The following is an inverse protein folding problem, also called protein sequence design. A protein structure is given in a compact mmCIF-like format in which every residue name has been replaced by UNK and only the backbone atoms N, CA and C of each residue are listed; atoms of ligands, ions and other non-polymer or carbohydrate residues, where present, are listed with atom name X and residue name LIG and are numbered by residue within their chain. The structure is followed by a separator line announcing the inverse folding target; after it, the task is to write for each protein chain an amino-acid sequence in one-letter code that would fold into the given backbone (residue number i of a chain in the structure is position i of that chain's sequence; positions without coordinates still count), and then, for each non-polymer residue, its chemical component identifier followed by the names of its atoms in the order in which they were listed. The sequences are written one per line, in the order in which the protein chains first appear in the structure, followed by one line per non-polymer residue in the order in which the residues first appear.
data_IF_429965142278
#
_entry.id   IF_429965142278
#
_cell.length_a   1.000
_cell.length_b   1.000
_cell.length_c   1.000
_cell.angle_alpha   90.00
_cell.angle_beta   90.00
_cell.angle_gamma   90.00
#
_symmetry.space_group_name_H-M   'P 1'
#
loop_
_entity.id
_entity.type
_entity.pdbx_description
1 polymer ?
#
# COMPACT_ATOMS: atom_id res chain seq x y z
N UNK A 1 -8.73 -18.76 -7.19
CA UNK A 1 -9.66 -19.04 -6.76
C UNK A 1 -10.14 -17.66 -6.88
N UNK A 2 -11.60 -16.82 -6.50
CA UNK A 2 -11.67 -15.45 -6.28
C UNK A 2 -12.48 -15.43 -4.51
N UNK A 3 -11.58 -16.06 -3.85
CA UNK A 3 -12.19 -15.93 -2.47
C UNK A 3 -11.76 -15.16 -1.46
N UNK A 4 -10.58 -14.48 -1.77
CA UNK A 4 -9.48 -13.82 -0.74
C UNK A 4 -8.68 -12.93 -1.64
N UNK A 5 -7.60 -12.51 -2.78
CA UNK A 5 -6.85 -11.67 -2.99
C UNK A 5 -7.78 -10.56 -4.21
N UNK A 6 -8.34 -11.37 -4.88
CA UNK A 6 -9.45 -10.45 -5.81
C UNK A 6 -10.74 -9.68 -5.11
N UNK A 7 -11.67 -10.41 -4.39
CA UNK A 7 -12.79 -9.37 -3.68
C UNK A 7 -11.99 -8.33 -3.16
N UNK A 8 -11.26 -9.06 -2.11
CA UNK A 8 -10.46 -7.82 -1.56
C UNK A 8 -9.90 -6.54 -2.29
N UNK A 9 -8.91 -6.37 -3.20
CA UNK A 9 -8.42 -5.68 -4.51
C UNK A 9 -9.72 -4.85 -4.67
N UNK A 10 -10.67 -5.78 -5.00
CA UNK A 10 -12.45 -4.74 -5.70
C UNK A 10 -12.38 -3.92 -4.23
N UNK A 11 -12.47 -4.21 -3.40
CA UNK A 11 -12.97 -4.05 -2.12
C UNK A 11 -11.97 -2.31 -2.01
N UNK A 12 -10.72 -2.56 -2.00
CA UNK A 12 -9.96 -1.32 -2.26
C UNK A 12 -9.85 -0.54 -2.91
N UNK A 13 -10.35 -0.74 -4.10
CA UNK A 13 -10.52 -0.16 -5.25
C UNK A 13 -12.27 0.83 -5.11
N UNK A 14 -12.83 0.05 -4.74
CA UNK A 14 -14.39 0.57 -4.70
C UNK A 14 -14.08 1.70 -3.38
N UNK A 15 -13.19 1.65 -2.42
CA UNK A 15 -12.95 2.55 -1.97
C UNK A 15 -12.15 4.10 -1.67
N UNK A 16 -11.53 3.59 -2.82
CA UNK A 16 -10.57 5.05 -3.76
C UNK A 16 -10.88 5.48 -4.70
N UNK A 17 -11.65 4.77 -5.43
CA UNK A 17 -12.41 5.17 -6.34
C UNK A 17 -13.67 5.21 -6.72
N UNK A 18 -14.48 5.78 -6.12
CA UNK A 18 -15.91 5.47 -5.61
C UNK A 18 -17.16 5.87 -7.07
N UNK A 19 -16.68 6.44 -7.95
CA UNK A 19 -16.90 6.51 -9.16
C UNK A 19 -16.84 5.57 -10.42
N UNK A 20 -16.17 4.60 -9.91
CA UNK A 20 -15.46 3.56 -11.10
C UNK A 20 -16.38 1.92 -11.06
N UNK A 21 -16.88 1.66 -12.13
CA UNK A 21 -17.37 0.20 -11.86
C UNK A 21 -16.48 -0.47 -12.14
N UNK A 22 -16.32 -1.00 -10.54
CA UNK A 22 -15.15 -2.20 -9.92
C UNK A 22 -15.76 -3.34 -9.97
N UNK A 23 -15.48 -4.65 -10.72
CA UNK A 23 -15.85 -6.16 -10.20
C UNK A 23 -14.83 -7.07 -10.48
N UNK A 24 -15.01 -8.13 -9.29
CA UNK A 24 -13.43 -8.75 -9.23
C UNK A 24 -13.97 -10.29 -10.03
N UNK A 25 -13.11 -11.48 -10.37
CA UNK A 25 -13.55 -12.42 -10.96
C UNK A 25 -11.92 -13.31 -10.78
N UNK A 26 -12.35 -14.72 -10.55
CA UNK A 26 -11.12 -15.56 -10.85
C UNK A 26 -11.32 -16.64 -12.25
N UNK A 27 -9.89 -17.27 -12.41
CA UNK A 27 -10.15 -17.67 -13.30
C UNK A 27 -10.17 -18.81 -12.95
N UNK A 28 -10.03 -19.78 -12.05
CA UNK A 28 -10.32 -20.93 -10.95
C UNK A 28 -11.48 -20.98 -10.57
N UNK A 29 -12.18 -20.33 -10.28
CA UNK A 29 -13.48 -19.71 -9.38
C UNK A 29 -14.73 -20.34 -9.94
N UNK A 30 -15.09 -20.78 -8.73
CA UNK A 30 -16.74 -22.26 -8.63
C UNK A 30 -17.27 -20.68 -8.12
N UNK A 31 -18.44 -20.60 -9.21
CA UNK A 31 -19.46 -19.69 -8.80
C UNK A 31 -20.59 -19.99 -7.08
N UNK A 32 -20.34 -18.52 -7.07
CA UNK A 32 -21.28 -19.13 -5.59
C UNK A 32 -20.67 -19.80 -4.33
N UNK A 33 -19.31 -19.79 -4.50
CA UNK A 33 -18.33 -19.56 -3.94
C UNK A 33 -18.06 -18.93 -2.27
N UNK A 34 -18.20 -19.04 -1.27
CA UNK A 34 -18.00 -17.99 -0.28
C UNK A 34 -16.62 -16.87 -0.10
N UNK A 35 -16.54 -15.99 -0.53
CA UNK A 35 -15.45 -15.08 0.28
C UNK A 35 -15.08 -15.48 1.60
N UNK A 36 -14.04 -15.94 2.01
CA UNK A 36 -13.19 -16.36 3.01
C UNK A 36 -13.42 -15.54 4.07
N UNK A 37 -13.95 -15.95 5.64
CA UNK A 37 -14.53 -15.06 6.89
C UNK A 37 -13.75 -14.21 6.96
N UNK A 38 -12.06 -14.99 7.40
CA UNK A 38 -10.97 -13.97 7.87
C UNK A 38 -10.70 -12.65 7.11
N UNK A 39 -11.17 -13.10 5.73
CA UNK A 39 -10.92 -11.72 4.78
C UNK A 39 -11.55 -10.74 4.88
N UNK A 40 -12.93 -11.19 5.34
CA UNK A 40 -13.94 -10.49 5.19
C UNK A 40 -13.54 -9.88 6.54
N UNK A 41 -13.39 -10.18 7.80
CA UNK A 41 -12.82 -9.89 9.02
C UNK A 41 -11.91 -9.09 8.85
N UNK A 42 -10.43 -9.19 8.04
CA UNK A 42 -9.26 -8.23 7.97
C UNK A 42 -10.01 -6.96 7.44
N UNK A 43 -10.72 -7.09 6.33
CA UNK A 43 -11.16 -6.14 5.56
C UNK A 43 -12.02 -5.08 6.29
N UNK A 44 -12.68 -5.55 7.10
CA UNK A 44 -13.73 -4.67 8.21
C UNK A 44 -12.72 -4.04 8.73
N UNK A 45 -11.77 -4.51 9.58
CA UNK A 45 -11.00 -3.90 10.44
C UNK A 45 -10.14 -3.05 9.81
N UNK A 46 -9.74 -2.70 8.72
CA UNK A 46 -8.93 -1.77 7.51
C UNK A 46 -9.94 -0.75 6.88
N UNK A 47 -11.22 -0.99 7.40
CA UNK A 47 -12.10 0.03 6.88
C UNK A 47 -12.52 0.04 5.37
N UNK A 48 -12.61 -1.37 4.66
CA UNK A 48 -12.27 -1.84 3.38
C UNK A 48 -13.05 -2.78 3.53
N UNK A 49 -14.58 -2.49 3.43
CA UNK A 49 -15.81 -3.57 3.66
C UNK A 49 -15.73 -4.45 1.84
N UNK A 50 -15.87 -5.40 2.41
CA UNK A 50 -16.02 -6.15 1.21
C UNK A 50 -17.16 -6.51 0.57
N UNK A 51 -17.77 -5.80 -0.58
CA UNK A 51 -19.28 -6.09 -0.41
C UNK A 51 -20.11 -7.28 -1.61
N UNK A 52 -18.46 -7.77 -2.34
CA UNK A 52 -19.15 -8.98 -2.93
C UNK A 52 -19.54 -10.42 -1.56
N UNK A 53 -20.36 -11.29 -2.02
CA UNK A 53 -20.82 -11.83 -1.59
C UNK A 53 -19.90 -13.37 -1.37
N UNK A 54 -19.47 -13.50 -2.73
CA UNK A 54 -19.39 -15.10 -3.37
C UNK A 54 -18.41 -14.67 -4.50
N UNK A 55 -17.68 -15.59 -4.98
CA UNK A 55 -16.88 -16.04 -6.18
C UNK A 55 -17.62 -15.94 -7.09
N UNK A 56 -17.29 -15.23 -8.22
CA UNK A 56 -17.40 -14.91 -10.03
C UNK A 56 -16.32 -16.06 -10.87
N UNK A 57 -17.30 -16.48 -11.26
CA UNK A 57 -15.71 -17.43 -12.57
C UNK A 57 -15.47 -16.24 -13.40
N UNK A 58 -14.82 -16.45 -14.36
CA UNK A 58 -14.23 -15.43 -15.58
C UNK A 58 -15.33 -16.16 -17.09
N UNK A 59 -15.59 -17.01 -16.62
CA UNK A 59 -17.12 -17.35 -17.85
C UNK A 59 -17.99 -16.21 -17.37
N UNK A 60 -18.60 -16.07 -16.17
CA UNK A 60 -19.78 -14.89 -16.43
C UNK A 60 -19.53 -13.88 -16.52
N UNK A 61 -18.15 -13.35 -16.25
CA UNK A 61 -17.61 -12.19 -16.30
C UNK A 61 -16.87 -11.58 -17.83
N UNK A 62 -17.52 -12.24 -18.41
CA UNK A 62 -16.85 -12.43 -19.82
C UNK A 62 -17.05 -11.12 -20.52
N UNK A 63 -18.32 -10.25 -20.91
CA UNK A 63 -19.04 -9.08 -20.90
C UNK A 63 -18.13 -8.30 -19.96
N UNK A 64 -17.66 -8.22 -18.84
CA UNK A 64 -16.74 -7.13 -18.33
C UNK A 64 -15.79 -7.22 -18.44
N UNK A 65 -15.23 -8.26 -18.91
CA UNK A 65 -13.69 -8.34 -19.38
C UNK A 65 -13.62 -7.75 -20.36
N UNK A 66 -14.40 -7.51 -21.42
CA UNK A 66 -14.05 -7.30 -22.80
C UNK A 66 -14.44 -5.64 -22.82
N UNK A 67 -15.33 -5.45 -21.90
CA UNK A 67 -15.51 -3.23 -21.63
C UNK A 67 -14.56 -3.13 -20.68
N UNK A 68 -13.80 -3.68 -19.80
CA UNK A 68 -12.73 -2.99 -18.84
C UNK A 68 -11.87 -1.97 -19.47
N UNK A 69 -11.76 -0.94 -19.14
CA UNK A 69 -10.51 -0.26 -19.68
C UNK A 69 -8.92 -0.57 -18.77
N UNK A 70 -9.56 -1.22 -17.78
CA UNK A 70 -8.32 -2.33 -17.06
C UNK A 70 -8.36 -3.02 -16.31
N UNK A 71 -8.01 -4.09 -16.74
CA UNK A 71 -7.59 -5.24 -16.10
C UNK A 71 -6.06 -5.49 -14.72
N UNK A 72 -6.12 -5.88 -13.71
CA UNK A 72 -5.54 -6.82 -12.66
C UNK A 72 -5.63 -7.58 -12.28
N UNK A 73 -4.73 -8.42 -12.84
CA UNK A 73 -4.36 -9.94 -12.40
C UNK A 73 -3.40 -10.08 -11.48
N UNK A 74 -3.26 -11.00 -10.15
CA UNK A 74 -2.61 -11.51 -9.54
C UNK A 74 -0.94 -12.22 -9.97
N UNK A 75 -0.92 -12.39 -11.40
CA UNK A 75 -0.06 -13.60 -11.59
C UNK A 75 0.19 -13.14 -13.75
N UNK A 76 1.36 -13.07 -14.06
CA UNK A 76 1.82 -13.30 -15.56
C UNK A 76 0.72 -14.41 -16.08
N UNK A 77 0.63 -15.43 -15.45
CA UNK A 77 -0.21 -16.76 -15.74
C UNK A 77 -1.84 -16.15 -16.24
N UNK A 78 -1.88 -15.55 -15.51
CA UNK A 78 -3.54 -15.06 -15.79
C UNK A 78 -3.79 -14.05 -16.40
N UNK A 79 -2.70 -13.27 -16.90
CA UNK A 79 -2.75 -12.21 -17.71
C UNK A 79 -2.70 -12.99 -19.19
N UNK A 80 -2.10 -14.11 -19.40
CA UNK A 80 -2.03 -14.94 -20.23
C UNK A 80 -3.60 -15.24 -20.55
N UNK A 81 -3.85 -15.81 -19.57
CA UNK A 81 -5.83 -16.21 -19.74
C UNK A 81 -6.29 -15.28 -20.65
N UNK A 82 -6.45 -14.05 -19.72
CA UNK A 82 -7.27 -12.64 -19.98
C UNK A 82 -6.89 -12.64 -21.47
N UNK A 83 -5.66 -12.29 -22.09
CA UNK A 83 -5.14 -12.51 -23.40
C UNK A 83 -5.92 -13.24 -24.31
N UNK A 84 -5.53 -14.48 -24.13
CA UNK A 84 -6.04 -15.33 -25.01
C UNK A 84 -7.69 -15.74 -24.81
N UNK A 85 -8.52 -14.79 -24.10
CA UNK A 85 -9.79 -14.80 -24.14
C UNK A 85 -10.67 -13.27 -25.31
N UNK A 86 -9.15 -12.67 -25.70
CA UNK A 86 -9.42 -11.73 -26.74
C UNK A 86 -9.33 -10.59 -26.23
N UNK A 87 -8.86 -10.26 -24.70
CA UNK A 87 -8.92 -8.97 -24.20
C UNK A 87 -7.19 -7.85 -24.80
N UNK A 88 -7.72 -6.69 -25.07
CA UNK A 88 -6.80 -6.23 -26.12
C UNK A 88 -6.45 -4.37 -25.31
N UNK A 89 -7.01 -4.41 -24.00
CA UNK A 89 -7.15 -3.25 -22.90
C UNK A 89 -5.58 -3.23 -22.27
N UNK A 90 -6.03 -2.35 -21.39
CA UNK A 90 -4.79 -2.24 -20.48
C UNK A 90 -5.34 -3.21 -19.35
N UNK A 91 -3.85 -3.59 -19.15
CA UNK A 91 -3.33 -5.35 -18.26
C UNK A 91 -2.57 -5.07 -17.32
N UNK A 92 -2.40 -5.44 -16.17
CA UNK A 92 -1.07 -5.25 -15.20
C UNK A 92 -1.67 -6.65 -14.74
N UNK A 93 -0.44 -7.13 -14.21
CA UNK A 93 0.35 -8.37 -13.17
C UNK A 93 0.85 -7.44 -12.04
N UNK A 94 0.74 -8.09 -10.81
CA UNK A 94 1.68 -7.75 -9.56
C UNK A 94 3.18 -7.71 -10.12
N UNK A 95 2.86 -9.49 -10.35
CA UNK A 95 4.27 -9.50 -11.13
C UNK A 95 5.13 -8.09 -11.91
N UNK A 96 4.56 -8.05 -12.56
CA UNK A 96 5.14 -6.69 -13.52
C UNK A 96 5.34 -5.36 -13.09
N UNK A 97 4.54 -5.27 -11.79
CA UNK A 97 4.61 -4.03 -10.80
C UNK A 97 5.70 -3.95 -10.15
N UNK A 98 5.98 -4.98 -9.58
CA UNK A 98 7.28 -5.75 -8.61
C UNK A 98 8.52 -6.09 -9.17
N UNK A 99 9.67 -5.57 -9.24
CA UNK A 99 10.93 -5.99 -9.29
C UNK A 99 11.07 -7.28 -8.22
N UNK A 100 10.86 -7.41 -7.47
CA UNK A 100 11.56 -8.03 -6.32
C UNK A 100 10.07 -9.15 -5.95
N UNK A 101 10.77 -10.32 -6.65
CA UNK A 101 8.83 -11.40 -6.42
C UNK A 101 9.04 -11.31 -5.08
N UNK A 102 9.85 -11.24 -3.76
CA UNK A 102 9.25 -11.60 -2.74
C UNK A 102 8.03 -10.34 -2.18
N UNK A 103 7.37 -9.61 -2.96
CA UNK A 103 6.91 -8.84 -2.83
C UNK A 103 5.37 -9.08 -3.65
N UNK A 104 5.73 -10.13 -4.54
CA UNK A 104 4.09 -10.61 -4.99
C UNK A 104 3.45 -11.20 -4.40
N UNK A 105 2.23 -11.18 -3.89
CA UNK A 105 1.19 -11.56 -3.12
C UNK A 105 0.90 -13.04 -3.12
N UNK A 106 1.48 -13.89 -2.19
CA UNK A 106 1.25 -15.16 -2.84
C UNK A 106 -0.83 -15.65 -2.10
N UNK A 107 -1.54 -16.55 -2.87
CA UNK A 107 -2.53 -16.71 -2.27
C UNK A 107 -2.29 -16.90 -0.80
N UNK A 108 -3.37 -16.28 -0.15
CA UNK A 108 -3.46 -16.02 1.50
C UNK A 108 -4.48 -16.93 2.05
N UNK A 109 -5.36 -18.16 1.11
CA UNK A 109 -6.19 -19.46 1.75
C UNK A 109 -5.11 -20.29 1.57
N UNK A 110 -5.55 -20.56 3.36
CA UNK A 110 -4.98 -21.13 4.38
C UNK A 110 -3.78 -20.94 4.81
N UNK A 111 -3.36 -19.88 5.05
CA UNK A 111 -2.86 -18.74 5.95
C UNK A 111 -3.54 -18.76 7.03
N UNK A 112 -2.24 -18.56 8.36
CA UNK A 112 -2.82 -17.98 9.44
C UNK A 112 -3.09 -16.70 9.05
N UNK A 113 -3.54 -15.75 10.43
CA UNK A 113 -4.25 -14.24 10.21
C UNK A 113 -3.29 -13.55 9.65
N UNK A 114 -1.88 -13.40 10.91
CA UNK A 114 -0.85 -12.43 10.60
C UNK A 114 -0.07 -13.04 9.08
N UNK A 115 -0.45 -13.77 8.41
CA UNK A 115 0.10 -13.99 7.36
C UNK A 115 -0.67 -13.74 6.56
N UNK A 116 -1.89 -14.32 6.34
CA UNK A 116 -2.75 -13.08 5.26
C UNK A 116 -2.94 -11.98 5.65
N UNK A 117 -2.90 -11.20 6.53
CA UNK A 117 -2.98 -9.88 6.76
C UNK A 117 -1.92 -9.15 6.14
N UNK A 118 -0.61 -9.69 6.11
CA UNK A 118 0.39 -9.02 5.43
C UNK A 118 0.31 -9.86 3.95
N UNK A 119 -0.51 -10.40 3.09
CA UNK A 119 -0.57 -11.11 1.71
C UNK A 119 -1.44 -10.22 1.58
N UNK A 120 -2.31 -9.40 2.17
CA UNK A 120 -3.66 -8.71 1.89
C UNK A 120 -3.13 -7.36 1.87
N UNK A 121 -2.23 -6.91 2.85
CA UNK A 121 -1.31 -5.61 2.49
C UNK A 121 -0.60 -5.61 1.01
N UNK A 122 -0.41 -6.55 0.77
CA UNK A 122 0.71 -6.37 -0.63
C UNK A 122 -0.50 -6.24 -1.85
N UNK A 123 -1.13 -7.12 -1.64
CA UNK A 123 -2.76 -7.35 -2.77
C UNK A 123 -3.08 -5.38 -2.31
N UNK A 124 -3.17 -4.80 -1.62
CA UNK A 124 -4.06 -3.15 -1.47
C UNK A 124 -3.11 -2.61 -1.86
N UNK A 125 -1.86 -2.53 -1.67
CA UNK A 125 -0.65 -1.36 -2.46
C UNK A 125 -0.26 -1.89 -3.29
N UNK A 126 -0.47 -2.96 -4.42
CA UNK A 126 0.11 -3.26 -5.82
C UNK A 126 -1.66 -2.86 -6.51
N UNK A 127 -2.04 -2.96 -5.42
CA UNK A 127 -3.93 -3.01 -6.59
C UNK A 127 -3.91 -1.30 -6.76
N UNK A 128 -3.46 -0.58 -5.64
CA UNK A 128 -3.73 0.84 -5.99
C UNK A 128 -3.03 1.54 -6.81
N UNK A 129 -1.76 0.69 -6.63
CA UNK A 129 -0.43 1.08 -7.70
C UNK A 129 -0.43 0.90 -9.02
N UNK A 130 -1.22 -0.18 -9.63
CA UNK A 130 -1.67 -0.67 -10.55
C UNK A 130 -2.34 0.32 -11.15
N UNK A 131 -3.56 0.38 -10.14
CA UNK A 131 -4.86 1.46 -10.95
C UNK A 131 -4.17 3.27 -10.69
N UNK A 132 -3.41 3.90 -10.18
CA UNK A 132 -2.38 4.85 -10.31
C UNK A 132 -2.12 5.27 -11.88
N UNK A 133 -1.01 4.13 -11.73
CA UNK A 133 -0.39 3.98 -12.84
C UNK A 133 -1.56 3.99 -14.50
N UNK A 134 -2.24 3.50 -14.24
CA UNK A 134 -3.25 3.54 -15.77
C UNK A 134 -4.24 4.87 -15.62
N UNK A 135 -4.37 5.13 -14.39
CA UNK A 135 -4.87 6.89 -14.58
C UNK A 135 -3.85 7.43 -15.05
N UNK A 136 -2.97 7.57 -15.14
CA UNK A 136 -1.52 8.38 -15.45
C UNK A 136 -1.67 9.41 -14.33
N UNK A 137 -1.87 9.21 -13.37
CA UNK A 137 -1.47 9.92 -11.78
C UNK A 137 0.52 9.46 -11.67
N UNK A 138 0.79 10.84 -11.49
CA UNK A 138 2.47 11.17 -11.78
C UNK A 138 2.90 10.00 -10.48
N UNK A 139 3.93 9.37 -10.30
CA UNK A 139 4.54 8.65 -9.60
C UNK A 139 5.20 10.32 -9.04
N UNK A 140 5.00 10.14 -7.85
CA UNK A 140 5.52 11.95 -6.91
C UNK A 140 7.41 11.40 -6.99
N UNK A 141 8.12 11.88 -7.72
CA UNK A 141 9.31 11.69 -8.47
C UNK A 141 10.58 12.03 -7.23
N UNK A 142 9.85 12.53 -5.55
CA UNK A 142 9.65 13.48 -4.55
C UNK A 142 9.95 12.14 -3.48
N UNK A 143 9.43 11.04 -3.37
CA UNK A 143 8.72 9.99 -2.54
C UNK A 143 10.15 9.29 -2.28
N UNK A 144 10.83 9.29 -0.88
CA UNK A 144 11.44 8.37 -0.83
C UNK A 144 11.35 7.35 0.51
N UNK A 145 11.70 6.11 0.49
CA UNK A 145 11.35 5.36 1.56
C UNK A 145 12.66 4.13 1.87
N UNK A 146 12.52 4.89 3.23
CA UNK A 146 13.78 4.37 3.79
C UNK A 146 13.21 3.29 5.00
N UNK A 147 14.22 2.10 4.79
CA UNK A 147 13.40 0.56 5.24
C UNK A 147 14.27 0.35 6.32
N UNK A 148 14.77 0.75 7.31
CA UNK A 148 15.68 0.09 8.68
C UNK A 148 15.80 -1.55 8.48
N UNK A 149 17.16 -2.13 8.74
CA UNK A 149 17.05 -3.69 8.50
C UNK A 149 17.03 -3.90 9.69
N UNK A 150 16.98 -3.44 10.80
CA UNK A 150 16.86 -3.87 12.41
C UNK A 150 16.91 -2.51 13.46
N UNK A 151 16.90 -3.02 14.47
CA UNK A 151 16.56 -2.32 15.95
C UNK A 151 17.84 -1.13 15.71
N UNK A 152 18.64 -1.41 15.81
CA UNK A 152 19.89 -1.03 15.51
C UNK A 152 20.27 -0.04 14.28
N UNK A 153 19.78 -0.45 13.26
CA UNK A 153 20.00 0.59 12.31
C UNK A 153 19.10 1.64 12.03
N UNK A 154 17.79 1.96 13.21
CA UNK A 154 17.25 3.25 12.83
C UNK A 154 18.05 4.58 13.07
N UNK A 155 19.11 4.53 13.59
CA UNK A 155 19.66 5.68 14.15
C UNK A 155 20.21 6.26 12.84
N UNK A 156 20.89 5.03 11.99
CA UNK A 156 21.58 5.07 10.51
C UNK A 156 20.56 5.52 9.85
N UNK A 157 19.30 4.75 9.42
CA UNK A 157 18.29 5.30 8.84
C UNK A 157 17.97 6.28 8.87
N UNK A 158 17.66 7.25 10.39
CA UNK A 158 17.39 8.07 10.68
C UNK A 158 18.36 9.86 10.09
N UNK A 159 19.25 8.83 10.15
CA UNK A 159 20.78 10.00 9.78
C UNK A 159 20.84 10.01 8.24
N UNK A 160 20.84 9.00 7.40
CA UNK A 160 20.57 8.98 6.28
C UNK A 160 19.46 9.50 5.55
N UNK A 161 18.38 9.39 6.23
CA UNK A 161 17.18 10.56 5.58
C UNK A 161 17.04 12.27 6.39
N UNK A 162 18.28 12.25 7.67
CA UNK A 162 17.91 13.56 7.56
C UNK A 162 19.16 13.66 6.79
N UNK A 163 20.39 13.18 6.23
CA UNK A 163 21.43 13.79 5.16
C UNK A 163 20.64 14.06 3.88
N UNK A 164 19.76 12.99 3.30
CA UNK A 164 19.08 13.64 2.30
C UNK A 164 17.98 14.47 2.19
N UNK A 165 17.73 14.98 3.41
CA UNK A 165 16.54 15.94 3.81
C UNK A 165 17.11 17.40 3.85
N UNK A 166 18.97 17.13 4.41
CA UNK A 166 19.29 18.63 4.59
C UNK A 166 19.75 19.21 3.05
N UNK A 167 20.46 17.65 2.26
CA UNK A 167 20.95 18.34 0.93
C UNK A 167 19.37 18.52 0.19
N UNK A 168 18.43 18.32 0.22
CA UNK A 168 16.98 18.01 -0.53
C UNK A 168 16.06 18.95 -0.14
N UNK A 169 16.12 19.13 1.20
CA UNK A 169 15.05 20.26 2.17
C UNK A 169 13.46 19.28 2.31
N UNK A 170 14.15 17.85 2.19
CA UNK A 170 13.02 16.98 2.04
C UNK A 170 12.18 16.97 4.55
N UNK A 171 10.73 16.79 3.86
CA UNK A 171 9.59 16.23 4.85
C UNK A 171 9.73 14.91 5.33
N UNK A 172 10.22 14.62 6.50
CA UNK A 172 10.36 13.12 7.19
C UNK A 172 8.91 12.97 7.60
N UNK A 173 8.70 11.99 7.62
CA UNK A 173 7.30 10.82 7.69
C UNK A 173 8.07 10.10 8.37
N UNK A 174 7.56 9.20 9.71
CA UNK A 174 7.52 8.37 11.05
C UNK A 174 6.14 7.64 10.11
N UNK A 175 6.34 6.33 9.53
CA UNK A 175 5.18 5.51 8.95
C UNK A 175 4.94 4.56 9.78
N UNK A 176 6.22 4.42 11.08
CA UNK A 176 5.97 2.62 11.85
C UNK A 176 4.92 3.40 12.83
N UNK A 177 3.79 3.32 12.49
CA UNK A 177 2.47 3.34 13.16
C UNK A 177 2.41 2.73 14.31
N UNK A 178 2.79 1.26 14.13
CA UNK A 178 2.95 0.21 15.01
C UNK A 178 3.78 0.43 16.28
N UNK A 179 4.79 1.15 15.78
CA UNK A 179 5.58 1.27 17.12
C UNK A 179 5.98 2.98 16.46
N UNK A 180 5.58 4.42 17.07
CA UNK A 180 6.10 5.35 16.22
C UNK A 180 7.40 5.57 17.30
N UNK A 181 8.48 6.23 16.32
CA UNK A 181 9.58 6.08 17.11
C UNK A 181 9.72 7.67 18.07
N UNK A 182 9.57 7.46 19.18
CA UNK A 182 9.17 8.49 19.86
C UNK A 182 10.46 9.05 20.90
N UNK A 183 11.47 8.29 20.89
CA UNK A 183 12.41 8.63 21.85
C UNK A 183 13.97 8.87 21.35
N UNK A 184 14.42 8.44 20.01
CA UNK A 184 14.97 8.39 19.12
C UNK A 184 15.82 10.08 18.83
N UNK A 185 14.18 10.37 18.36
CA UNK A 185 14.58 11.76 17.24
C UNK A 185 14.96 12.83 18.44
N UNK A 186 15.66 12.63 19.29
CA UNK A 186 15.67 13.91 20.64
C UNK A 186 17.18 13.99 20.14
N UNK A 187 17.99 12.95 20.02
CA UNK A 187 19.10 12.74 19.50
C UNK A 187 20.00 13.19 18.42
N UNK A 188 18.90 13.56 17.54
CA UNK A 188 18.83 14.11 16.47
C UNK A 188 18.84 15.53 16.19
N UNK A 189 18.33 16.12 17.15
CA UNK A 189 18.07 17.67 17.03
C UNK A 189 16.58 18.04 16.21
N UNK A 190 15.80 17.02 15.76
CA UNK A 190 14.30 17.25 15.03
C UNK A 190 13.28 17.31 16.35
N UNK A 191 12.86 18.34 16.02
CA UNK A 191 11.68 18.72 16.44
C UNK A 191 10.27 17.60 16.04
N UNK A 192 9.07 16.96 16.83
CA UNK A 192 8.06 16.55 16.46
C UNK A 192 7.02 17.50 16.12
N UNK A 193 6.44 17.35 15.19
CA UNK A 193 5.25 17.45 15.06
C UNK A 193 4.43 15.91 15.01
N UNK A 194 3.20 16.01 15.59
CA UNK A 194 2.11 14.95 15.98
C UNK A 194 1.02 14.68 14.87
N UNK A 195 0.98 14.25 14.30
CA UNK A 195 -0.39 14.20 13.30
C UNK A 195 -1.03 13.21 13.69
N UNK A 196 -2.54 13.05 13.47
CA UNK A 196 -3.72 12.51 13.42
C UNK A 196 -4.22 11.71 12.13
N UNK A 197 -4.25 10.33 12.26
CA UNK A 197 -4.24 9.83 11.40
C UNK A 197 -5.77 10.00 10.68
N UNK A 198 -6.63 10.12 11.52
CA UNK A 198 -7.98 10.38 11.48
C UNK A 198 -8.21 11.65 10.90
N UNK A 199 -6.88 12.45 11.02
CA UNK A 199 -7.50 14.15 10.52
C UNK A 199 -6.19 14.59 9.56
N UNK A 200 -5.85 12.98 9.01
CA UNK A 200 -4.87 13.35 7.85
C UNK A 200 -4.94 14.17 6.67
N UNK A 201 -4.59 15.29 6.68
CA UNK A 201 -5.23 16.52 5.61
C UNK A 201 -5.79 17.92 5.57
N UNK A 202 -5.99 17.65 7.35
CA UNK A 202 -6.54 19.34 7.82
C UNK A 202 -4.92 19.58 8.49
N UNK A 203 -4.09 18.84 8.64
CA UNK A 203 -2.58 19.45 8.99
C UNK A 203 -2.21 20.45 7.55
N UNK A 204 -1.84 21.80 8.95
CA UNK A 204 -1.28 22.73 7.85
C UNK A 204 -0.05 22.92 7.06
N UNK A 205 -0.09 22.26 6.42
CA UNK A 205 1.41 21.73 5.81
C UNK A 205 2.50 22.75 5.71
N UNK A 206 1.84 24.35 5.57
CA UNK A 206 2.62 25.25 5.42
C UNK A 206 3.60 25.62 6.56
N UNK A 207 3.68 24.85 7.63
CA UNK A 207 4.43 24.90 9.06
C UNK A 207 5.60 23.80 9.22
N UNK A 208 5.05 23.04 8.06
CA UNK A 208 6.48 22.15 8.47
C UNK A 208 7.47 22.34 7.74
N UNK A 209 8.77 22.56 8.65
CA UNK A 209 10.14 22.90 7.51
C UNK A 209 11.02 21.79 8.32
N UNK A 210 12.49 22.01 7.41
CA UNK A 210 13.41 20.63 7.26
C UNK A 210 13.75 20.88 8.78
N UNK A 211 13.45 20.73 9.74
CA UNK A 211 13.90 20.37 11.19
C UNK A 211 12.81 19.51 11.79
N UNK A 212 11.65 19.07 11.11
CA UNK A 212 10.63 18.99 11.77
C UNK A 212 10.39 17.22 11.43
N UNK A 213 10.34 16.09 12.15
CA UNK A 213 9.28 14.79 12.08
C UNK A 213 7.81 14.86 11.88
N UNK A 214 7.39 14.50 11.47
CA UNK A 214 5.72 14.28 11.02
C UNK A 214 5.80 12.70 11.80
N UNK A 215 4.89 12.77 13.19
CA UNK A 215 4.77 11.42 13.52
C UNK A 215 3.78 11.29 13.91
N UNK A 216 3.08 10.19 14.30
CA UNK A 216 1.86 9.33 15.44
C UNK A 216 2.23 9.49 16.77
N UNK A 217 0.88 9.90 17.60
CA UNK A 217 1.42 10.09 19.36
C UNK A 217 1.18 8.74 19.58
N UNK A 218 0.77 7.46 19.13
CA UNK A 218 0.14 7.02 19.95
C UNK A 218 0.29 4.99 18.84
N UNK A 219 0.68 4.27 18.86
CA UNK A 219 0.44 2.89 18.41
C UNK A 219 -1.11 2.77 18.00
N UNK A 220 -0.85 2.25 16.44
CA UNK A 220 -2.06 1.89 16.00
C UNK A 220 -2.40 0.54 15.44
N UNK A 221 -3.18 0.05 16.00
CA UNK A 221 -3.48 -1.47 15.88
C UNK A 221 -3.85 -1.96 14.20
N UNK A 222 -4.33 -1.10 13.54
CA UNK A 222 -4.76 -1.25 12.04
C UNK A 222 -4.00 -0.25 11.09
N UNK A 223 -3.10 0.26 10.81
CA UNK A 223 -2.16 1.02 10.42
C UNK A 223 -2.52 0.74 8.48
N UNK A 224 -3.23 -0.11 8.33
CA UNK A 224 -3.57 -0.29 7.01
C UNK A 224 -5.01 0.51 6.42
N UNK A 225 -5.45 0.23 7.42
CA UNK A 225 -6.74 1.47 7.44
C UNK A 225 -6.19 2.14 6.99
N UNK A 226 -5.86 3.43 7.17
CA UNK A 226 -5.04 4.72 6.62
C UNK A 226 -4.45 4.38 5.57
N UNK A 227 -3.51 3.29 5.80
CA UNK A 227 -2.60 3.43 4.55
C UNK A 227 -3.07 3.20 2.77
N UNK A 228 -4.43 2.62 3.01
CA UNK A 228 -5.60 2.35 1.87
C UNK A 228 -6.52 3.01 1.87
N UNK A 229 -6.46 4.33 2.54
CA UNK A 229 -7.21 5.75 2.12
C UNK A 229 -7.02 6.28 1.42
N UNK A 230 -7.94 7.05 0.67
CA UNK A 230 -7.85 8.03 -0.17
C UNK A 230 -7.16 9.63 0.43
N UNK A 231 -7.13 9.74 1.62
CA UNK A 231 -6.86 10.68 2.68
C UNK A 231 -5.39 10.49 2.90
N UNK A 232 -4.71 9.26 3.08
CA UNK A 232 -3.60 9.40 2.58
C UNK A 232 -2.80 9.45 1.85
N UNK A 233 -3.25 9.17 0.58
CA UNK A 233 -2.82 9.30 -0.63
C UNK A 233 -2.85 10.89 -0.92
N UNK A 234 -3.89 11.48 -0.92
CA UNK A 234 -4.05 13.05 -0.97
C UNK A 234 -3.10 13.47 -0.28
N UNK A 235 -3.02 13.04 0.86
CA UNK A 235 -1.78 13.87 1.90
C UNK A 235 -0.24 13.81 1.69
N UNK A 236 -0.24 12.82 1.23
CA UNK A 236 0.97 12.43 0.94
C UNK A 236 2.00 12.90 -0.56
N UNK A 237 0.45 13.30 -1.45
CA UNK A 237 0.60 13.87 -2.45
C UNK A 237 0.90 15.62 -2.45
N UNK A 238 -0.07 16.31 -1.04
CA UNK A 238 0.22 17.02 -1.26
C UNK A 238 1.67 17.92 -0.82
N UNK A 239 1.91 17.02 0.41
CA UNK A 239 3.24 16.92 0.81
C UNK A 239 4.24 16.87 -0.15
N UNK A 240 4.67 16.21 -1.23
CA UNK A 240 5.74 15.80 -2.29
C UNK A 240 5.50 16.89 -3.10
N UNK A 241 4.34 17.67 -3.37
CA UNK A 241 4.31 18.83 -4.35
C UNK A 241 4.96 19.83 -3.49
N UNK A 242 5.44 19.89 -2.18
CA UNK A 242 6.49 21.29 -1.96
C UNK A 242 7.31 20.99 -1.74
N UNK A 243 8.07 19.69 -1.22
CA UNK A 243 9.02 19.03 -1.00
C UNK A 243 9.29 17.84 -1.10
N UNK A 244 10.74 17.32 -1.18
CA UNK A 244 10.94 15.49 -0.97
C UNK A 244 10.72 15.12 -0.13
N UNK A 245 9.47 13.89 -0.41
CA UNK A 245 8.69 13.35 1.74
C UNK A 245 10.05 12.16 1.32
N UNK A 246 10.34 12.21 2.77
CA UNK A 246 11.22 10.89 3.02
C UNK A 246 9.95 9.81 4.19
N UNK A 247 10.04 8.74 3.74
CA UNK A 247 8.98 7.57 4.63
C UNK A 247 9.61 6.85 5.23
N UNK A 248 9.53 7.25 6.71
CA UNK A 248 10.63 5.82 7.62
C UNK A 248 9.71 4.65 7.83
N UNK A 249 10.09 3.68 7.73
CA UNK A 249 8.86 2.67 7.87
C UNK A 249 9.71 1.42 9.13
N UNK A 250 9.02 0.78 9.82
CA UNK A 250 8.83 -0.45 10.72
C UNK A 250 10.01 -0.54 11.47
N UNK A 251 11.61 -0.31 11.72
CA UNK A 251 12.21 -1.26 12.20
C UNK A 251 12.31 -2.40 12.85
N UNK A 252 10.88 -2.69 13.71
CA UNK A 252 10.72 -3.48 14.92
C UNK A 252 10.39 -4.96 13.98
N UNK A 253 9.80 -5.05 13.64
CA UNK A 253 9.05 -6.20 13.29
C UNK A 253 9.91 -7.14 12.56
N UNK A 254 9.22 -8.38 11.61
CA UNK A 254 9.76 -9.25 10.93
C UNK A 254 10.05 -8.50 9.98
N UNK A 255 10.98 -8.95 8.71
CA UNK A 255 11.26 -8.73 7.65
C UNK A 255 10.51 -8.61 6.56
N UNK A 256 9.37 -9.57 6.62
CA UNK A 256 7.92 -9.34 5.75
C UNK A 256 7.05 -8.57 5.95
N UNK A 257 6.80 -8.42 7.59
CA UNK A 257 5.70 -7.03 8.07
C UNK A 257 6.46 -5.73 7.48
N UNK A 258 7.71 -5.40 7.91
CA UNK A 258 8.49 -4.28 7.30
C UNK A 258 8.35 -4.14 6.02
N UNK A 259 8.42 -4.70 5.24
CA UNK A 259 8.10 -4.70 3.90
C UNK A 259 7.33 -4.68 3.69
N UNK A 260 5.94 -5.37 3.81
CA UNK A 260 4.43 -5.01 3.41
C UNK A 260 4.22 -3.98 4.31
N UNK A 261 4.37 -3.06 5.57
CA UNK A 261 3.93 -1.92 5.78
C UNK A 261 4.45 -0.79 5.00
N UNK A 262 6.23 -0.86 4.53
CA UNK A 262 6.37 0.08 3.69
C UNK A 262 6.15 0.20 2.32
N UNK A 263 5.72 -1.04 1.43
CA UNK A 263 4.65 -0.74 0.55
C UNK A 263 3.60 -0.08 0.52
N UNK A 264 2.61 -0.49 1.85
CA UNK A 264 1.16 0.21 2.09
C UNK A 264 1.33 1.78 2.50
N UNK A 265 2.27 2.08 2.95
CA UNK A 265 2.67 3.35 3.35
C UNK A 265 3.19 4.35 1.83
N UNK A 266 3.98 3.39 1.02
CA UNK A 266 4.65 4.41 0.52
C UNK A 266 4.16 3.85 -1.67
N UNK A 267 3.02 3.13 -1.62
CA UNK A 267 3.04 2.24 -2.83
C UNK A 267 2.73 3.38 -4.38
N UNK A 268 2.62 4.73 -3.65
CA UNK A 268 2.98 5.86 -4.74
C UNK A 268 4.84 6.19 -4.65
N UNK A 269 5.40 5.58 -4.08
CA UNK A 269 7.38 6.43 -4.33
C UNK A 269 7.83 5.65 -5.59
N UNK A 270 8.17 5.77 -6.38
CA UNK A 270 8.85 5.50 -7.50
C UNK A 270 10.27 4.56 -6.93
N UNK A 271 10.87 4.84 -5.66
CA UNK A 271 12.03 3.90 -5.51
C UNK A 271 11.90 3.60 -4.21
N UNK A 272 12.47 2.71 -3.78
CA UNK A 272 12.55 2.27 -2.43
C UNK A 272 14.27 1.89 -2.19
N UNK A 273 14.47 2.53 -0.79
CA UNK A 273 15.69 2.55 -0.09
C UNK A 273 16.15 1.97 0.68
N UNK A 274 16.16 0.20 0.72
CA UNK A 274 16.68 -0.18 1.63
C UNK A 274 18.06 0.26 2.40
N UNK A 275 17.87 0.44 3.56
CA UNK A 275 19.23 0.84 4.09
C UNK A 275 20.02 -0.21 5.12
N UNK A 276 20.64 -0.96 4.79
CA UNK A 276 21.25 -2.44 5.66
C UNK A 276 22.51 -1.52 5.99
N UNK A 277 22.97 -1.65 7.18
CA UNK A 277 24.00 -1.36 8.27
C UNK A 277 25.09 -2.43 7.96
#
# INVERSE_FOLDING_TARGET
MNQARSPFAQAVLERNFPEDQISSTGVTAIDGTPILDAVVEIAKNWCVPITQSASKSLSKASTEIQSADLIITAEDLQSDVIRNLGYHGALRSYEEIVEDRDFVPIDPVGLLPDAMSRELGKVGALTLRAALDAKGFPHAHNIHVVIPHGVSDLGVALAHAQMARIDEGAILIDADLRAPIVNEIEDLGLERIFFDVDQIGILETEHVNTQQILTHPRQVDFPERYFLSPSWRNWIQQLANQAPVVIITAPRHSRARRLADSYLASYMADEFTVISA
#
